data_IF_442363650857
#
_entry.id   IF_442363650857
#
_cell.length_a   1.000
_cell.length_b   1.000
_cell.length_c   1.000
_cell.angle_alpha   90.00
_cell.angle_beta   90.00
_cell.angle_gamma   90.00
#
_symmetry.space_group_name_H-M   'P 1'
#
loop_
_entity.id
_entity.type
_entity.pdbx_description
1 polymer ?
#
# COMPACT_ATOMS: atom_id res chain seq x y z
N UNK A 1 12.27 -11.66 -15.57
CA UNK A 1 12.41 -10.33 -14.68
C UNK A 1 11.37 -10.56 -14.24
N UNK A 2 11.47 -10.48 -12.49
CA UNK A 2 10.16 -11.03 -11.92
C UNK A 2 9.77 -9.34 -11.61
N UNK A 3 8.36 -8.77 -12.08
CA UNK A 3 7.75 -7.62 -12.46
C UNK A 3 7.69 -7.61 -10.46
N UNK A 4 7.99 -6.17 -10.07
CA UNK A 4 8.04 -5.89 -8.62
C UNK A 4 7.14 -4.86 -8.70
N UNK A 5 6.29 -4.90 -7.64
CA UNK A 5 5.19 -4.06 -7.82
C UNK A 5 5.50 -3.41 -6.11
N UNK A 6 5.65 -2.03 -5.89
CA UNK A 6 5.97 -1.15 -4.98
C UNK A 6 5.06 -0.95 -3.87
N UNK A 7 5.12 -1.28 -3.06
CA UNK A 7 3.83 -0.20 -2.23
C UNK A 7 4.25 0.69 -0.86
N UNK A 8 3.81 1.72 -1.10
CA UNK A 8 4.48 2.84 -0.28
C UNK A 8 3.24 3.01 1.54
N UNK A 9 3.76 2.57 2.48
CA UNK A 9 2.52 2.78 3.59
C UNK A 9 2.33 4.43 4.30
N UNK A 10 1.76 4.77 4.12
CA UNK A 10 1.54 6.29 4.80
C UNK A 10 0.39 6.28 5.88
N UNK A 11 1.11 7.23 6.82
CA UNK A 11 0.36 7.17 7.73
C UNK A 11 0.52 8.64 8.27
N UNK A 12 -0.52 9.52 8.43
CA UNK A 12 -0.80 11.11 8.53
C UNK A 12 -0.20 12.14 7.33
N UNK A 13 -0.13 11.61 6.41
CA UNK A 13 1.17 11.68 5.81
C UNK A 13 2.17 11.95 5.72
N UNK A 14 2.94 11.11 6.64
CA UNK A 14 4.06 10.60 6.69
C UNK A 14 4.63 9.07 5.67
N UNK A 15 5.57 9.05 4.98
CA UNK A 15 5.93 7.35 4.64
C UNK A 15 6.37 6.72 5.87
N UNK A 16 5.61 5.69 6.34
CA UNK A 16 6.19 4.78 7.23
C UNK A 16 7.20 3.63 6.41
N UNK A 17 7.18 3.48 5.43
CA UNK A 17 7.49 2.33 4.62
C UNK A 17 7.43 1.76 3.37
N UNK A 18 8.37 1.05 3.17
CA UNK A 18 8.18 0.49 1.70
C UNK A 18 8.36 -1.03 1.65
N UNK A 19 7.46 -1.74 0.66
CA UNK A 19 7.04 -3.00 0.37
C UNK A 19 7.39 -3.69 -0.86
N UNK A 20 8.39 -4.51 -1.18
CA UNK A 20 8.33 -4.90 -2.44
C UNK A 20 7.51 -5.77 -2.55
N UNK A 21 6.18 -6.09 -3.33
CA UNK A 21 5.25 -7.23 -3.17
C UNK A 21 6.21 -7.79 -4.77
N UNK A 22 5.88 -9.31 -4.59
CA UNK A 22 5.15 -10.06 -5.80
C UNK A 22 4.40 -9.89 -6.52
N UNK A 23 4.10 -10.04 -8.04
CA UNK A 23 3.20 -10.09 -8.56
C UNK A 23 2.44 -10.71 -8.50
N UNK A 24 2.29 -11.90 -7.82
CA UNK A 24 1.18 -13.01 -7.46
C UNK A 24 0.64 -12.12 -5.55
N UNK A 25 1.52 -11.56 -5.03
CA UNK A 25 0.78 -11.25 -3.74
C UNK A 25 0.14 -10.03 -3.92
N UNK A 26 -1.48 -10.78 -3.57
CA UNK A 26 -2.72 -9.97 -3.62
C UNK A 26 -2.42 -8.49 -2.85
N UNK A 27 -2.93 -7.39 -3.43
CA UNK A 27 -3.16 -5.71 -2.80
C UNK A 27 -3.84 -5.93 -1.92
N UNK A 28 -3.75 -5.23 -0.26
CA UNK A 28 -4.14 -5.16 0.59
C UNK A 28 -5.79 -4.07 0.27
N UNK A 29 -6.96 -4.23 0.95
CA UNK A 29 -7.68 -4.18 0.49
C UNK A 29 -8.17 -2.60 1.63
N UNK A 30 -9.15 -1.29 1.05
CA UNK A 30 -9.81 -0.60 1.77
C UNK A 30 -10.70 -1.07 2.82
N UNK A 31 -10.28 -0.78 4.50
CA UNK A 31 -10.98 -1.16 5.47
C UNK A 31 -10.37 -2.96 6.32
N UNK A 32 -9.30 -2.87 5.08
CA UNK A 32 -8.67 -4.16 5.89
C UNK A 32 -7.50 -4.09 6.90
N UNK A 33 -7.24 -5.05 8.10
CA UNK A 33 -6.21 -4.78 8.99
C UNK A 33 -5.07 -5.23 8.70
N UNK A 34 -4.00 -4.68 8.56
CA UNK A 34 -2.67 -4.94 8.20
C UNK A 34 -1.81 -5.22 9.57
N UNK A 35 -0.63 -5.95 9.34
CA UNK A 35 0.59 -5.66 10.77
C UNK A 35 1.50 -5.25 9.77
N UNK A 36 2.17 -4.24 10.74
CA UNK A 36 3.54 -3.86 10.45
C UNK A 36 4.43 -2.88 10.99
N UNK A 37 5.47 -3.84 11.68
CA UNK A 37 6.77 -3.21 12.62
C UNK A 37 6.19 -3.92 14.25
N UNK A 38 4.94 -4.98 14.07
CA UNK A 38 4.20 -5.65 15.17
C UNK A 38 3.49 -4.53 15.47
N UNK A 39 2.62 -3.61 14.70
CA UNK A 39 1.07 -2.94 14.76
C UNK A 39 0.61 -3.16 14.25
N UNK A 40 -0.95 -3.29 14.54
CA UNK A 40 -2.04 -3.39 13.69
C UNK A 40 -2.13 -2.24 13.15
N UNK A 41 -3.05 -1.81 11.84
CA UNK A 41 -3.21 -0.90 11.28
C UNK A 41 -3.99 -1.02 10.27
N UNK A 42 -5.47 -0.29 10.21
CA UNK A 42 -6.67 0.09 8.94
C UNK A 42 -5.89 0.64 8.18
N UNK A 43 -6.23 0.10 7.06
CA UNK A 43 -6.28 0.86 5.86
C UNK A 43 -7.44 1.54 5.41
N UNK A 44 -7.14 2.84 5.08
CA UNK A 44 -7.82 4.10 5.08
C UNK A 44 -8.04 4.04 3.27
N UNK A 45 -7.35 4.29 2.98
CA UNK A 45 -7.35 4.43 1.10
C UNK A 45 -6.52 3.38 0.71
N UNK A 46 -6.35 3.23 -0.42
CA UNK A 46 -5.24 2.38 -1.26
C UNK A 46 -5.78 3.56 -2.77
N UNK A 47 -4.41 3.84 -3.11
CA UNK A 47 -4.65 4.25 -4.39
C UNK A 47 -2.96 4.18 -5.43
N UNK A 48 -3.56 3.82 -6.75
CA UNK A 48 -2.66 3.35 -7.80
C UNK A 48 -1.83 4.70 -8.16
N UNK A 49 -0.34 4.98 -8.32
CA UNK A 49 0.55 5.35 -9.21
C UNK A 49 0.75 5.22 -10.40
N UNK A 50 0.67 5.32 -11.34
CA UNK A 50 1.33 4.52 -12.77
C UNK A 50 2.28 5.64 -13.18
N UNK A 51 3.53 5.34 -13.93
CA UNK A 51 4.43 6.41 -14.34
C UNK A 51 4.18 6.54 -15.71
N UNK A 52 4.49 8.53 -16.01
CA UNK A 52 3.80 8.78 -16.81
C UNK A 52 4.55 8.06 -18.07
N UNK A 53 3.82 7.64 -18.82
CA UNK A 53 4.03 7.04 -20.62
C UNK A 53 5.06 8.09 -21.44
N UNK A 54 6.14 7.88 -21.48
CA UNK A 54 6.85 8.29 -22.53
C UNK A 54 6.96 7.77 -23.97
N UNK A 55 5.86 6.27 -23.91
CA UNK A 55 5.92 5.59 -25.08
C UNK A 55 4.59 4.73 -24.60
N UNK A 56 3.58 4.58 -25.83
CA UNK A 56 2.73 4.01 -25.54
C UNK A 56 1.78 3.45 -25.37
N UNK A 57 2.23 2.00 -23.87
CA UNK A 57 2.10 1.04 -23.50
C UNK A 57 1.86 1.06 -22.07
N UNK A 58 1.01 2.04 -21.11
CA UNK A 58 0.50 2.36 -20.18
C UNK A 58 0.76 0.97 -19.13
N UNK A 59 -0.27 -0.20 -20.06
CA UNK A 59 -0.88 -1.81 -19.72
C UNK A 59 0.60 -2.14 -18.98
N UNK A 60 1.92 -1.79 -19.61
CA UNK A 60 3.32 -3.24 -19.38
C UNK A 60 3.79 -2.20 -17.92
N UNK A 61 3.37 -1.33 -17.15
CA UNK A 61 4.26 -1.36 -15.75
C UNK A 61 3.53 -2.00 -14.69
N UNK A 62 4.11 -2.05 -13.67
CA UNK A 62 3.70 -2.60 -12.21
C UNK A 62 3.50 -0.66 -11.71
N UNK A 63 2.39 -0.14 -11.39
CA UNK A 63 1.78 0.85 -10.79
C UNK A 63 2.54 0.87 -8.86
N UNK A 64 2.94 1.87 -8.92
CA UNK A 64 3.45 2.43 -7.63
C UNK A 64 2.14 2.27 -6.57
N UNK A 65 1.52 1.29 -5.44
CA UNK A 65 0.63 1.45 -4.76
C UNK A 65 0.65 2.46 -3.21
N UNK A 66 0.19 3.12 -3.31
CA UNK A 66 -0.24 4.00 -1.93
C UNK A 66 -1.16 3.24 -0.91
N UNK A 67 -0.70 3.00 0.21
CA UNK A 67 -1.86 2.61 1.49
C UNK A 67 -1.58 3.73 2.50
N UNK A 68 -2.71 4.40 2.36
CA UNK A 68 -3.27 5.36 3.37
C UNK A 68 -3.43 4.51 4.58
N UNK A 69 -2.76 4.48 5.53
CA UNK A 69 -3.19 3.69 6.96
C UNK A 69 -3.56 4.43 8.52
N UNK A 70 -4.43 4.03 9.22
CA UNK A 70 -4.47 4.48 10.41
C UNK A 70 -4.33 3.50 11.31
N UNK A 71 -3.77 4.04 12.95
CA UNK A 71 -3.98 2.84 14.17
C UNK A 71 -4.91 2.87 14.61
N UNK A 72 -5.41 1.72 14.44
CA UNK A 72 -6.92 0.79 15.40
C UNK A 72 -6.53 1.16 17.14
N UNK A 73 -7.63 2.57 16.53
CA UNK A 73 -8.30 3.06 18.25
C UNK A 73 -8.21 1.55 18.91
N UNK A 74 -7.51 1.86 20.13
CA UNK A 74 -7.96 0.90 21.53
C UNK A 74 -9.13 1.48 21.94
N UNK A 75 -10.03 0.60 21.60
CA UNK A 75 -11.15 0.53 22.41
C UNK A 75 -11.08 0.21 23.54
N UNK A 76 -10.71 1.68 24.39
CA UNK A 76 -10.58 1.76 26.08
C UNK A 76 -11.88 0.41 26.37
N UNK A 77 -11.64 -0.33 27.45
CA UNK A 77 -12.65 -1.23 28.03
C UNK A 77 -13.65 -0.14 29.01
N UNK A 78 -15.14 -0.40 29.21
CA UNK A 78 -15.63 0.74 29.70
C UNK A 78 -15.42 0.38 31.32
#
# INVERSE_FOLDING_TARGET
>A
MVSQVVMLLHRGGELLGRIELSTETPVPRKGEIIVYDDKKYRINEVSHEYAAAENEDIQAQSPTIHLKISGLRERYPP
#
